data_IF_985143304523
#
_entry.id   IF_985143304523
#
_cell.length_a   1.000
_cell.length_b   1.000
_cell.length_c   1.000
_cell.angle_alpha   90.00
_cell.angle_beta   90.00
_cell.angle_gamma   90.00
#
_symmetry.space_group_name_H-M   'P 1'
#
loop_
_entity.id
_entity.type
_entity.pdbx_description
1 polymer ?
#
# COMPACT_ATOMS: atom_id res chain seq x y z
N UNK A 1 32.32 -25.47 13.22
CA UNK A 1 30.96 -24.43 13.69
C UNK A 1 31.15 -23.20 12.93
N UNK A 2 29.89 -22.62 12.45
CA UNK A 2 29.83 -21.23 12.18
C UNK A 2 29.85 -20.33 13.01
N UNK A 3 30.88 -19.54 12.64
CA UNK A 3 31.00 -18.42 13.83
C UNK A 3 29.91 -17.12 13.84
N UNK A 4 29.46 -17.10 14.89
CA UNK A 4 28.29 -15.95 14.64
C UNK A 4 28.67 -14.98 14.07
N UNK A 5 27.39 -13.86 13.92
CA UNK A 5 28.07 -12.68 13.28
C UNK A 5 27.76 -11.93 13.78
N UNK A 6 29.18 -10.84 13.69
CA UNK A 6 29.79 -9.66 14.86
C UNK A 6 28.45 -8.74 15.24
N UNK A 7 28.23 -8.36 16.82
CA UNK A 7 27.01 -7.32 16.99
C UNK A 7 27.44 -5.89 16.04
N UNK A 8 26.78 -4.96 16.53
CA UNK A 8 27.26 -3.76 15.92
C UNK A 8 28.35 -2.95 16.76
N UNK A 9 27.93 -3.52 18.17
CA UNK A 9 29.25 -2.82 18.76
C UNK A 9 30.95 -3.43 18.71
N UNK A 10 30.90 -4.80 18.07
CA UNK A 10 32.11 -5.60 17.92
C UNK A 10 32.26 -4.92 16.33
N UNK A 11 31.20 -4.71 15.34
CA UNK A 11 31.19 -4.18 14.02
C UNK A 11 32.34 -2.81 14.45
N UNK A 12 32.18 -2.24 15.18
CA UNK A 12 32.79 -0.83 15.52
C UNK A 12 34.20 -0.80 16.44
N UNK A 13 34.41 -1.90 17.03
CA UNK A 13 35.53 -1.87 17.69
C UNK A 13 36.26 -2.31 16.54
N UNK A 14 36.37 -3.28 15.91
CA UNK A 14 36.88 -4.11 14.26
C UNK A 14 37.40 -2.76 13.88
N UNK A 15 36.49 -2.05 13.41
CA UNK A 15 36.76 -0.61 12.53
C UNK A 15 38.01 0.31 13.17
N UNK A 16 37.58 0.76 14.04
CA UNK A 16 38.62 1.39 15.40
C UNK A 16 39.57 0.81 15.29
N UNK A 17 40.00 -0.22 15.58
CA UNK A 17 41.27 -1.29 15.95
C UNK A 17 42.22 -1.01 14.40
N UNK A 18 40.81 -1.31 13.05
CA UNK A 18 41.87 -0.80 11.97
C UNK A 18 41.83 0.16 11.21
N UNK A 19 41.25 1.27 11.77
CA UNK A 19 41.93 2.52 11.50
C UNK A 19 43.09 3.06 12.21
N UNK A 20 42.91 2.36 13.35
CA UNK A 20 44.88 2.66 13.95
C UNK A 20 45.90 2.21 14.08
N UNK A 21 45.85 1.11 12.83
CA UNK A 21 46.71 0.00 12.13
C UNK A 21 46.67 0.60 10.61
N UNK A 22 46.01 1.66 10.00
CA UNK A 22 46.03 1.76 8.57
C UNK A 22 46.93 3.31 8.56
N UNK A 23 47.32 3.13 7.58
CA UNK A 23 48.23 4.18 7.16
C UNK A 23 48.27 4.72 6.08
N UNK A 24 47.18 5.77 5.84
CA UNK A 24 46.54 6.34 4.52
C UNK A 24 45.57 5.07 3.65
N UNK A 25 45.23 4.63 4.33
CA UNK A 25 44.24 3.94 4.05
C UNK A 25 44.73 2.27 3.81
N UNK A 26 46.02 2.16 3.56
CA UNK A 26 46.32 0.33 3.42
C UNK A 26 46.75 -0.25 4.84
N UNK A 27 46.38 -1.28 4.89
CA UNK A 27 46.30 -2.04 5.86
C UNK A 27 47.71 -3.56 6.07
N UNK A 28 48.44 -3.10 6.88
CA UNK A 28 49.39 -4.16 6.54
C UNK A 28 48.98 -5.71 6.77
N UNK A 29 50.12 -6.63 6.46
CA UNK A 29 50.18 -7.79 5.91
C UNK A 29 49.38 -8.91 6.99
N UNK A 30 48.31 -9.69 7.27
CA UNK A 30 47.81 -10.79 8.38
C UNK A 30 47.06 -9.94 9.17
N UNK A 31 46.66 -8.75 9.45
CA UNK A 31 45.90 -7.80 10.37
C UNK A 31 44.58 -8.13 10.26
N UNK A 32 43.96 -8.82 9.01
CA UNK A 32 42.80 -9.29 9.21
C UNK A 32 42.83 -10.41 10.53
N UNK A 33 43.45 -11.32 10.01
CA UNK A 33 44.10 -12.47 11.07
C UNK A 33 44.27 -12.26 12.55
N UNK A 34 44.99 -11.39 12.98
CA UNK A 34 44.68 -11.06 13.99
C UNK A 34 43.55 -10.62 15.23
N UNK A 35 43.05 -9.49 13.97
CA UNK A 35 41.71 -9.28 14.49
C UNK A 35 40.84 -9.80 14.78
N UNK A 36 40.34 -10.87 13.62
CA UNK A 36 39.66 -12.20 13.77
C UNK A 36 39.74 -13.22 14.81
N UNK A 37 41.27 -13.19 15.49
CA UNK A 37 41.58 -14.26 16.78
C UNK A 37 40.82 -13.69 17.58
N UNK A 38 41.29 -12.45 18.29
CA UNK A 38 40.99 -11.52 19.60
C UNK A 38 39.09 -11.48 19.80
N UNK A 39 38.42 -11.32 18.30
CA UNK A 39 37.31 -11.02 18.39
C UNK A 39 36.34 -12.32 18.16
N UNK A 40 37.38 -13.44 18.01
CA UNK A 40 36.31 -14.64 17.95
C UNK A 40 35.73 -14.91 16.28
N UNK A 41 35.51 -13.80 15.41
CA UNK A 41 35.15 -13.63 13.82
C UNK A 41 35.63 -14.80 13.09
N UNK A 42 34.72 -14.90 11.65
CA UNK A 42 35.88 -14.54 10.36
C UNK A 42 37.00 -13.98 9.62
N UNK A 43 38.03 -14.21 9.63
CA UNK A 43 38.98 -13.38 8.87
C UNK A 43 38.17 -12.60 7.70
N UNK A 44 37.08 -13.39 7.28
CA UNK A 44 36.50 -12.71 5.85
C UNK A 44 36.05 -11.88 6.20
N UNK A 45 34.82 -11.91 7.30
CA UNK A 45 33.85 -10.82 7.98
C UNK A 45 34.20 -9.60 7.94
N UNK A 46 35.63 -9.64 8.42
CA UNK A 46 36.91 -8.59 9.39
C UNK A 46 36.93 -7.68 8.24
N UNK A 47 37.57 -8.34 6.61
CA UNK A 47 38.08 -7.95 5.66
C UNK A 47 36.44 -7.13 4.84
N UNK A 48 35.44 -8.07 4.92
CA UNK A 48 34.10 -7.62 4.26
C UNK A 48 33.56 -6.49 4.91
N UNK A 49 33.83 -6.40 6.43
CA UNK A 49 33.26 -4.95 7.20
C UNK A 49 34.31 -3.71 6.45
N UNK A 50 35.46 -3.83 6.42
CA UNK A 50 37.26 -3.04 6.10
C UNK A 50 36.45 -2.76 4.72
N UNK A 51 36.23 -3.09 3.83
CA UNK A 51 35.88 -2.82 2.75
C UNK A 51 34.69 -1.93 1.83
N UNK A 52 33.51 -2.33 2.74
CA UNK A 52 32.66 -1.67 3.00
C UNK A 52 32.71 -0.34 3.30
N UNK A 53 32.98 -0.34 4.46
CA UNK A 53 33.76 1.40 5.63
C UNK A 53 34.71 1.86 4.43
N UNK A 54 36.02 1.61 3.74
CA UNK A 54 36.59 1.83 3.17
C UNK A 54 35.90 3.00 2.11
N UNK A 55 35.36 1.77 0.90
CA UNK A 55 33.55 2.20 0.00
C UNK A 55 33.36 3.40 0.07
N UNK A 56 32.73 3.02 1.48
CA UNK A 56 31.33 4.25 1.92
C UNK A 56 31.99 5.69 2.17
N UNK A 57 33.22 5.59 2.92
CA UNK A 57 34.66 7.04 2.90
C UNK A 57 35.11 7.61 1.77
N UNK A 58 35.18 6.46 0.48
CA UNK A 58 35.86 6.96 -0.40
C UNK A 58 34.54 7.63 -1.56
N UNK A 59 33.27 7.20 -1.52
CA UNK A 59 32.57 7.37 -2.49
C UNK A 59 31.79 9.21 -2.08
N UNK A 60 31.91 9.74 -0.79
CA UNK A 60 31.57 10.52 -0.18
C UNK A 60 30.21 10.81 0.07
N UNK A 61 29.56 9.38 0.64
CA UNK A 61 28.10 9.34 0.68
C UNK A 61 27.29 9.93 1.62
N UNK A 62 27.76 10.75 2.12
CA UNK A 62 27.28 12.08 3.36
C UNK A 62 27.20 11.26 4.79
N UNK A 63 27.88 10.12 5.20
CA UNK A 63 27.70 9.41 6.21
C UNK A 63 29.31 9.89 6.80
N UNK A 64 28.93 10.79 7.42
CA UNK A 64 30.59 10.88 8.85
C UNK A 64 30.43 9.79 9.17
N UNK A 65 31.69 8.96 9.08
CA UNK A 65 32.23 7.95 9.75
C UNK A 65 31.76 6.25 9.20
N UNK A 66 30.95 6.80 7.83
CA UNK A 66 30.98 4.98 6.91
C UNK A 66 30.31 4.11 7.17
N UNK A 67 29.82 3.51 6.18
CA UNK A 67 28.82 2.47 6.69
C UNK A 67 29.36 0.97 6.97
N UNK A 68 29.26 0.62 8.08
CA UNK A 68 29.81 -0.35 9.35
C UNK A 68 28.75 -0.95 9.79
N UNK A 69 27.52 -0.33 10.01
CA UNK A 69 26.69 -1.38 10.92
C UNK A 69 26.29 -2.55 10.18
N UNK A 70 25.97 -3.63 10.90
CA UNK A 70 24.80 -4.53 10.27
C UNK A 70 23.71 -4.28 9.59
N UNK A 71 23.62 -4.30 8.08
CA UNK A 71 22.59 -4.08 7.14
C UNK A 71 21.51 -5.51 7.20
N UNK A 72 21.65 -6.75 7.72
CA UNK A 72 20.87 -7.40 7.69
C UNK A 72 19.85 -7.38 8.48
N UNK A 73 19.05 -6.79 9.94
CA UNK A 73 18.45 -6.11 9.73
C UNK A 73 17.40 -5.01 9.05
N UNK A 74 18.44 -4.70 7.91
CA UNK A 74 17.63 -3.25 6.61
C UNK A 74 16.88 -4.15 5.56
N UNK A 75 17.95 -5.01 5.33
CA UNK A 75 18.06 -6.01 3.85
C UNK A 75 17.04 -7.29 4.38
N UNK A 76 17.05 -7.84 5.34
CA UNK A 76 16.26 -8.75 6.07
C UNK A 76 14.48 -9.00 5.38
N UNK A 77 14.35 -10.36 5.03
CA UNK A 77 12.72 -10.10 4.69
C UNK A 77 12.31 -10.46 3.24
N UNK A 78 11.54 -10.59 2.90
CA UNK A 78 11.05 -10.73 1.70
C UNK A 78 10.67 -9.36 1.35
N UNK A 79 11.63 -9.10 -0.08
CA UNK A 79 11.05 -7.48 -0.63
C UNK A 79 9.67 -7.49 -0.89
N UNK A 80 8.88 -6.32 -0.71
CA UNK A 80 7.83 -6.17 -1.37
C UNK A 80 8.02 -5.80 -2.85
N UNK A 81 6.71 -6.26 -3.49
CA UNK A 81 6.83 -6.01 -4.66
C UNK A 81 6.65 -4.45 -5.16
N UNK A 82 7.01 -3.98 -6.34
CA UNK A 82 7.03 -2.86 -6.95
C UNK A 82 5.86 -2.31 -6.92
N UNK A 83 5.19 -1.33 -6.42
CA UNK A 83 3.54 -0.41 -6.36
C UNK A 83 3.60 -0.01 -7.85
N UNK A 84 4.17 0.70 -8.37
CA UNK A 84 4.29 1.46 -9.60
C UNK A 84 4.03 0.27 -10.73
N UNK A 85 4.72 -0.65 -10.86
CA UNK A 85 4.14 -2.13 -11.99
C UNK A 85 2.47 -2.63 -11.35
N UNK A 86 2.59 -2.39 -10.10
CA UNK A 86 0.86 -3.13 -9.82
C UNK A 86 -0.12 -1.78 -10.45
N UNK A 87 0.22 -0.80 -10.24
CA UNK A 87 -0.49 0.44 -10.61
C UNK A 87 -0.57 0.43 -11.96
N UNK A 88 0.17 0.09 -13.06
CA UNK A 88 0.16 0.22 -14.55
C UNK A 88 -0.49 -1.10 -15.10
N UNK A 89 -0.32 -2.10 -14.05
CA UNK A 89 -1.04 -3.54 -14.69
C UNK A 89 -2.52 -2.92 -14.25
N UNK A 90 -2.73 -2.49 -13.16
CA UNK A 90 -4.03 -2.59 -13.04
C UNK A 90 -4.78 -1.43 -13.63
N UNK A 91 -4.23 -0.38 -14.07
CA UNK A 91 -4.56 0.63 -15.20
C UNK A 91 -4.70 0.20 -16.84
N UNK A 92 -4.35 -0.57 -16.96
CA UNK A 92 -4.47 -1.68 -17.94
C UNK A 92 -5.65 -2.18 -18.44
N UNK A 93 -6.18 -2.62 -17.24
CA UNK A 93 -7.77 -3.26 -17.23
C UNK A 93 -8.60 -1.99 -17.66
N UNK A 94 -9.72 -2.32 -18.36
CA UNK A 94 -11.39 -1.18 -18.22
C UNK A 94 -11.40 -1.11 -17.45
N UNK A 95 -12.30 -0.21 -16.98
CA UNK A 95 -12.35 0.53 -15.90
C UNK A 95 -14.13 -0.36 -15.37
N UNK A 96 -14.78 -0.74 -16.59
CA UNK A 96 -16.24 -1.86 -16.91
C UNK A 96 -16.11 -3.19 -16.10
N UNK A 97 -14.75 -3.60 -16.13
CA UNK A 97 -13.73 -4.82 -15.34
C UNK A 97 -13.50 -4.66 -13.83
N UNK A 98 -13.39 -3.46 -13.81
CA UNK A 98 -12.60 -2.79 -11.98
C UNK A 98 -13.77 -3.37 -11.44
N UNK A 99 -14.48 -3.95 -11.27
CA UNK A 99 -15.69 -3.70 -10.09
C UNK A 99 -15.69 -4.84 -9.07
N UNK A 100 -15.03 -6.28 -9.47
CA UNK A 100 -14.73 -7.04 -8.31
C UNK A 100 -13.11 -7.18 -8.44
N UNK A 101 -12.17 -6.96 -7.11
CA UNK A 101 -10.72 -7.17 -6.87
C UNK A 101 -10.40 -8.67 -7.45
N UNK A 102 -11.32 -9.89 -7.47
CA UNK A 102 -10.94 -10.93 -7.73
C UNK A 102 -10.54 -11.34 -9.85
N UNK A 103 -11.85 -10.77 -10.09
CA UNK A 103 -11.52 -10.55 -11.69
C UNK A 103 -10.79 -9.21 -11.72
N UNK A 104 -10.38 -8.50 -11.26
CA UNK A 104 -9.70 -7.65 -11.43
C UNK A 104 -7.95 -7.81 -11.62
N UNK A 105 -7.83 -8.88 -10.38
CA UNK A 105 -6.88 -8.81 -10.19
C UNK A 105 -6.69 -10.38 -11.06
N UNK A 106 -7.12 -11.75 -11.58
CA UNK A 106 -7.25 -12.21 -13.10
C UNK A 106 -6.90 -11.34 -14.35
N UNK A 107 -7.29 -10.48 -14.48
CA UNK A 107 -7.16 -9.71 -15.45
C UNK A 107 -6.09 -8.77 -15.76
N UNK A 108 -6.05 -8.56 -14.16
CA UNK A 108 -4.35 -7.50 -14.60
C UNK A 108 -3.29 -8.48 -14.30
N UNK A 109 -3.30 -9.44 -14.13
CA UNK A 109 -2.25 -10.78 -14.15
C UNK A 109 -1.56 -10.33 -12.40
N UNK A 110 -2.29 -10.32 -11.62
CA UNK A 110 -1.94 -9.95 -10.43
C UNK A 110 -2.77 -10.74 -9.87
N UNK A 111 -1.90 -10.81 -8.12
CA UNK A 111 -2.65 -11.53 -7.06
C UNK A 111 -3.99 -10.51 -6.48
N UNK A 112 -5.01 -11.58 -5.83
CA UNK A 112 -6.60 -10.72 -5.21
C UNK A 112 -5.53 -9.81 -3.77
N UNK A 113 -4.96 -10.45 -3.28
CA UNK A 113 -4.11 -9.79 -2.32
C UNK A 113 -3.66 -8.41 -2.52
N UNK A 114 -2.55 -8.17 -3.30
CA UNK A 114 -2.33 -6.67 -3.86
C UNK A 114 -3.14 -5.68 -4.24
N UNK A 115 -4.13 -6.25 -5.16
CA UNK A 115 -5.35 -5.32 -5.29
C UNK A 115 -6.09 -4.63 -3.98
N UNK A 116 -5.77 -5.83 -3.38
CA UNK A 116 -6.94 -5.22 -1.77
C UNK A 116 -5.83 -4.20 -1.27
N UNK A 117 -4.79 -4.78 -1.32
CA UNK A 117 -3.82 -3.89 -0.57
C UNK A 117 -3.63 -2.73 -1.19
N UNK A 118 -3.25 -2.52 -2.53
CA UNK A 118 -3.75 -1.19 -3.14
C UNK A 118 -4.79 0.06 -3.30
N UNK A 119 -5.80 -0.71 -2.95
CA UNK A 119 -7.24 -0.45 -2.08
C UNK A 119 -7.33 0.41 -0.85
N UNK A 120 -6.39 -0.29 0.20
CA UNK A 120 -6.09 -0.41 1.14
C UNK A 120 -4.98 1.38 1.82
N UNK A 121 -4.35 0.99 0.67
CA UNK A 121 -3.39 1.99 0.31
C UNK A 121 -3.72 3.63 -0.04
N UNK A 122 -4.83 3.27 -0.44
CA UNK A 122 -5.71 4.54 -1.54
C UNK A 122 -5.02 4.93 -2.59
N UNK A 123 -4.43 3.80 -3.55
CA UNK A 123 -3.84 4.01 -4.51
C UNK A 123 -4.69 3.85 -5.83
N UNK A 124 -6.22 3.40 -5.02
CA UNK A 124 -7.10 2.78 -6.40
C UNK A 124 -7.89 2.71 -5.64
N UNK A 125 -9.19 3.82 -5.50
CA UNK A 125 -10.10 3.91 -4.55
C UNK A 125 -11.69 3.45 -5.29
N UNK A 126 -12.48 2.45 -4.83
CA UNK A 126 -14.04 2.53 -4.65
C UNK A 126 -14.43 2.87 -4.53
N UNK A 127 -15.48 3.76 -6.15
CA UNK A 127 -16.30 4.44 -6.40
C UNK A 127 -17.88 4.22 -6.61
N UNK A 128 -18.75 4.82 -6.23
CA UNK A 128 -19.60 3.69 -6.36
C UNK A 128 -21.00 4.82 -7.08
N UNK A 129 -21.65 4.43 -8.32
CA UNK A 129 -22.16 5.55 -9.30
C UNK A 129 -23.43 6.03 -8.79
N UNK A 130 -24.17 5.39 -7.93
CA UNK A 130 -24.82 5.47 -7.15
C UNK A 130 -24.96 6.68 -6.92
N UNK A 131 -25.77 7.80 -7.75
CA UNK A 131 -26.12 9.45 -7.11
C UNK A 131 -27.69 8.85 -6.55
N UNK A 132 -27.86 9.53 -5.31
CA UNK A 132 -29.01 9.66 -5.16
C UNK A 132 -30.00 10.94 -5.71
N UNK A 133 -31.08 10.30 -6.62
CA UNK A 133 -31.48 11.40 -7.68
C UNK A 133 -31.68 12.57 -6.43
N UNK A 134 -30.74 13.93 -7.23
CA UNK A 134 -31.03 14.79 -6.71
C UNK A 134 -32.52 15.73 -7.19
N UNK A 135 -33.56 15.69 -5.90
CA UNK A 135 -34.69 16.41 -5.77
C UNK A 135 -34.13 17.55 -5.71
N UNK A 136 -35.07 18.26 -7.45
CA UNK A 136 -35.62 19.90 -7.47
C UNK A 136 -36.11 19.86 -6.46
N UNK A 137 -35.98 21.48 -5.88
CA UNK A 137 -36.85 22.55 -5.28
C UNK A 137 -38.66 22.00 -5.32
N UNK A 138 -38.70 21.94 -6.57
CA UNK A 138 -40.42 21.77 -6.88
C UNK A 138 -40.54 20.74 -6.60
N UNK A 139 -39.72 18.99 -6.86
CA UNK A 139 -40.20 17.61 -6.13
C UNK A 139 -39.88 17.48 -5.51
N UNK A 140 -39.34 18.34 -4.31
CA UNK A 140 -39.44 18.64 -3.16
C UNK A 140 -40.70 18.98 -2.11
N UNK A 141 -41.08 20.09 -2.87
CA UNK A 141 -42.31 20.32 -2.87
C UNK A 141 -43.60 19.52 -3.02
N UNK A 142 -43.48 19.17 -4.03
CA UNK A 142 -44.22 17.78 -4.46
C UNK A 142 -44.99 16.86 -3.76
N UNK A 143 -43.53 16.44 -2.83
CA UNK A 143 -43.84 15.66 -2.07
C UNK A 143 -44.19 15.91 -0.73
N UNK A 144 -43.69 16.98 -0.12
CA UNK A 144 -44.47 17.37 0.57
C UNK A 144 -45.95 17.43 0.81
N UNK A 145 -46.59 17.88 -0.23
CA UNK A 145 -48.20 18.33 -0.79
C UNK A 145 -48.36 17.30 -0.65
N UNK A 146 -47.81 16.45 -1.37
CA UNK A 146 -48.43 14.61 -1.02
C UNK A 146 -48.59 14.10 0.30
N UNK A 147 -47.88 14.24 1.05
CA UNK A 147 -47.78 14.19 2.44
C UNK A 147 -48.84 14.76 3.53
N UNK A 148 -48.90 16.02 2.84
CA UNK A 148 -50.02 16.87 3.76
C UNK A 148 -50.97 16.52 2.62
N UNK A 149 -51.29 15.84 2.14
CA UNK A 149 -52.79 15.21 1.08
C UNK A 149 -53.61 13.97 2.13
N UNK A 150 -52.65 13.40 2.96
CA UNK A 150 -53.10 12.55 3.76
C UNK A 150 -53.48 13.06 4.98
N UNK A 151 -52.83 14.03 5.53
CA UNK A 151 -52.91 14.66 7.22
C UNK A 151 -54.66 15.35 6.76
N UNK A 152 -55.58 15.12 7.85
CA UNK A 152 -56.50 15.81 8.36
C UNK A 152 -56.42 17.07 8.89
N UNK A 153 -56.72 18.17 8.15
CA UNK A 153 -56.47 19.75 8.49
C UNK A 153 -57.33 19.64 9.95
N UNK A 154 -58.51 19.04 10.40
CA UNK A 154 -58.56 19.24 11.64
C UNK A 154 -58.21 18.85 12.63
N UNK A 155 -58.18 17.35 12.84
CA UNK A 155 -57.07 16.58 13.75
C UNK A 155 -55.65 16.46 13.74
N UNK A 156 -55.33 17.41 12.66
CA UNK A 156 -54.03 17.03 12.13
C UNK A 156 -53.46 15.73 12.72
N UNK A 157 -53.88 14.57 12.19
CA UNK A 157 -53.92 13.30 12.32
C UNK A 157 -53.39 12.79 10.42
N UNK A 158 -52.98 11.63 10.69
CA UNK A 158 -52.43 10.96 9.68
C UNK A 158 -54.12 10.09 9.37
N UNK A 159 -54.69 10.09 8.12
CA UNK A 159 -55.97 9.00 7.50
C UNK A 159 -55.35 7.92 7.30
N UNK A 160 -56.04 7.15 8.07
CA UNK A 160 -55.73 5.63 8.56
C UNK A 160 -55.71 5.08 7.12
N UNK A 161 -55.71 5.58 5.74
CA UNK A 161 -54.81 5.04 4.83
C UNK A 161 -56.03 3.40 3.96
N UNK A 162 -57.27 3.42 4.69
CA UNK A 162 -57.69 2.16 4.74
C UNK A 162 -58.31 1.60 2.73
N UNK A 163 -58.43 2.45 2.38
CA UNK A 163 -58.93 2.58 0.98
C UNK A 163 -57.73 2.77 -0.23
N UNK A 164 -56.16 2.47 0.62
CA UNK A 164 -55.49 2.96 -0.49
C UNK A 164 -54.85 1.85 -0.76
N UNK A 165 -54.53 1.12 -1.89
CA UNK A 165 -53.62 -0.21 -2.40
C UNK A 165 -52.41 0.52 -3.12
N UNK A 166 -51.65 0.24 -1.84
CA UNK A 166 -50.29 0.37 -3.37
C UNK A 166 -49.49 -0.46 -4.04
N UNK A 167 -49.51 0.12 -5.19
CA UNK A 167 -48.60 -1.29 -6.24
C UNK A 167 -47.68 -1.02 -6.64
N UNK A 168 -46.77 -1.34 -6.36
CA UNK A 168 -45.17 -1.25 -6.80
C UNK A 168 -44.42 -2.15 -7.89
N UNK A 169 -44.02 -1.81 -9.04
CA UNK A 169 -43.39 -2.99 -10.34
C UNK A 169 -41.72 -2.79 -9.19
N UNK A 170 -41.35 -4.12 -9.25
CA UNK A 170 -40.29 -3.88 -9.35
C UNK A 170 -39.01 -4.88 -10.38
N UNK A 171 -38.87 -3.95 -10.85
CA UNK A 171 -37.70 -5.01 -11.66
C UNK A 171 -36.57 -5.78 -11.27
N UNK A 172 -36.67 -7.29 -11.19
CA UNK A 172 -35.41 -7.76 -10.82
C UNK A 172 -34.80 -8.47 -12.21
N UNK A 173 -33.72 -7.49 -12.23
CA UNK A 173 -32.72 -7.85 -13.14
C UNK A 173 -31.54 -9.73 -12.77
N UNK A 174 -31.73 -9.93 -13.73
CA UNK A 174 -30.77 -11.16 -13.72
C UNK A 174 -29.17 -10.82 -13.77
N UNK A 175 -29.06 -9.93 -14.09
CA UNK A 175 -27.70 -8.98 -14.20
C UNK A 175 -27.45 -8.54 -12.29
N UNK A 176 -26.12 -8.91 -12.13
CA UNK A 176 -25.12 -8.39 -11.01
C UNK A 176 -25.12 -6.70 -11.14
N UNK A 177 -26.18 -6.51 -10.68
CA UNK A 177 -25.78 -4.99 -10.87
C UNK A 177 -24.46 -4.39 -9.84
N UNK A 178 -23.65 -3.97 -11.40
CA UNK A 178 -22.02 -3.59 -11.20
C UNK A 178 -22.09 -1.84 -10.58
N UNK A 179 -22.17 -2.05 -8.84
CA UNK A 179 -22.65 -0.82 -8.33
C UNK A 179 -21.54 -0.40 -7.80
N UNK A 180 -20.13 -0.66 -7.86
CA UNK A 180 -18.91 0.13 -7.88
C UNK A 180 -17.73 -0.19 -8.44
N UNK A 181 -17.10 0.31 -8.92
CA UNK A 181 -16.17 0.17 -10.08
C UNK A 181 -14.47 0.33 -8.83
N UNK A 182 -13.27 0.10 -9.09
CA UNK A 182 -12.12 0.42 -9.05
C UNK A 182 -11.17 1.62 -9.85
N UNK A 183 -11.01 2.67 -9.35
CA UNK A 183 -10.86 4.13 -10.07
C UNK A 183 -10.25 4.42 -9.05
N UNK A 184 -8.84 4.89 -10.11
CA UNK A 184 -7.61 6.01 -10.12
C UNK A 184 -8.26 7.02 -9.93
N UNK A 185 -7.14 8.58 -9.55
CA UNK A 185 -7.57 9.79 -9.33
C UNK A 185 -7.48 10.41 -10.62
N UNK A 186 -8.99 11.10 -10.90
CA UNK A 186 -8.63 11.82 -12.38
C UNK A 186 -9.41 10.74 -12.92
N UNK A 187 -10.15 9.32 -12.61
CA UNK A 187 -10.58 9.01 -13.95
C UNK A 187 -11.69 9.00 -14.08
N UNK A 188 -12.85 9.25 -14.77
CA UNK A 188 -14.06 9.24 -15.12
C UNK A 188 -14.72 8.16 -14.82
N UNK A 189 -15.84 7.80 -13.81
CA UNK A 189 -16.99 6.78 -13.79
C UNK A 189 -18.08 6.71 -15.10
N UNK A 190 -17.64 5.35 -14.98
CA UNK A 190 -18.50 5.17 -16.47
C UNK A 190 -20.01 5.56 -16.28
N UNK A 191 -20.68 6.20 -17.41
CA UNK A 191 -21.73 6.52 -17.20
C UNK A 191 -22.69 5.44 -17.02
N UNK A 192 -24.23 6.08 -16.53
CA UNK A 192 -25.19 4.54 -16.38
C UNK A 192 -26.00 4.85 -17.49
N UNK A 193 -25.56 3.46 -17.88
CA UNK A 193 -26.78 2.68 -19.10
C UNK A 193 -27.97 2.19 -18.40
#
# INVERSE_FOLDING_TARGET
MPKPNPTDIERKAIIDELLKLSDNGVLPSGVYVKISLNLGCAPTTVSRIWKRYAVAVAVAEGVVGGVWASQIKTKWGRKRKNRDEVREKLAKVPVEDRSVERRVAEAAGISRHLVRRAVSESIISRKTTFIKLAFSSQNKLQRVEHALSFVDDTTLHFEPMTNLLHVDEKWFYADRNRRSYLVFDGEELLPRV
#
